data_IF_270752627852
#
_entry.id   IF_270752627852
#
_cell.length_a   1.000
_cell.length_b   1.000
_cell.length_c   1.000
_cell.angle_alpha   90.00
_cell.angle_beta   90.00
_cell.angle_gamma   90.00
#
_symmetry.space_group_name_H-M   'P 1'
#
loop_
_entity.id
_entity.type
_entity.pdbx_description
1 polymer ?
#
# COMPACT_ATOMS: atom_id res chain seq x y z
N UNK A 1 -30.55 -12.76 -3.81
CA UNK A 1 -30.16 -11.44 -3.86
C UNK A 1 -28.69 -11.08 -2.59
N UNK A 2 -29.66 -11.88 -1.40
CA UNK A 2 -29.04 -11.41 -0.38
C UNK A 2 -27.25 -12.35 -0.16
N UNK A 3 -27.31 -13.46 -1.24
CA UNK A 3 -25.87 -14.13 -0.84
C UNK A 3 -25.13 -13.52 -1.77
N UNK A 4 -25.27 -12.56 -2.90
CA UNK A 4 -24.04 -11.84 -3.88
C UNK A 4 -23.71 -10.37 -2.56
N UNK A 5 -24.57 -9.76 -1.93
CA UNK A 5 -24.24 -8.70 -1.30
C UNK A 5 -23.55 -9.29 -0.04
N UNK A 6 -23.83 -10.73 0.97
CA UNK A 6 -22.89 -11.14 1.59
C UNK A 6 -21.40 -11.34 0.84
N UNK A 7 -21.64 -12.56 -0.38
CA UNK A 7 -20.40 -12.42 -0.67
C UNK A 7 -19.77 -11.23 -0.96
N UNK A 8 -20.10 -10.12 -1.57
CA UNK A 8 -19.07 -8.52 -1.34
C UNK A 8 -19.01 -8.55 -0.28
N UNK A 9 -19.85 -8.37 0.75
CA UNK A 9 -19.30 -8.34 2.05
C UNK A 9 -18.59 -8.85 2.63
N UNK A 10 -18.34 -9.69 2.61
CA UNK A 10 -17.12 -11.25 2.76
C UNK A 10 -16.08 -11.07 1.90
N UNK A 11 -15.69 -10.39 1.01
CA UNK A 11 -14.56 -9.48 0.12
C UNK A 11 -13.94 -8.23 0.64
N UNK A 12 -15.08 -7.46 0.84
CA UNK A 12 -14.80 -6.01 2.04
C UNK A 12 -13.93 -6.43 3.17
N UNK A 13 -14.98 -7.22 3.80
CA UNK A 13 -14.40 -7.57 5.19
C UNK A 13 -12.72 -8.42 5.52
N UNK A 14 -13.06 -9.18 4.35
CA UNK A 14 -11.75 -10.21 4.21
C UNK A 14 -10.38 -8.79 3.98
N UNK A 15 -10.51 -7.83 2.82
CA UNK A 15 -9.72 -6.71 2.82
C UNK A 15 -9.36 -5.85 3.88
N UNK A 16 -10.37 -5.39 4.31
CA UNK A 16 -10.38 -4.86 5.76
C UNK A 16 -9.83 -5.63 6.97
N UNK A 17 -10.12 -6.64 7.01
CA UNK A 17 -9.27 -7.83 7.94
C UNK A 17 -7.71 -7.78 7.54
N UNK A 18 -7.38 -7.90 6.41
CA UNK A 18 -6.05 -7.81 5.92
C UNK A 18 -5.09 -6.44 6.21
N UNK A 19 -5.84 -5.45 6.06
CA UNK A 19 -5.26 -3.97 6.28
C UNK A 19 -4.95 -3.94 7.78
N UNK A 20 -6.25 -4.12 8.49
CA UNK A 20 -6.23 -4.11 9.98
C UNK A 20 -5.04 -5.02 10.19
N UNK A 21 -4.63 -6.04 9.73
CA UNK A 21 -3.52 -7.05 10.44
C UNK A 21 -2.22 -6.15 10.26
N UNK A 22 -2.18 -5.95 9.18
CA UNK A 22 -0.65 -5.43 8.37
C UNK A 22 -0.53 -4.08 9.46
N UNK A 23 -1.45 -2.98 9.57
CA UNK A 23 -1.58 -2.29 10.28
C UNK A 23 -1.25 -2.53 11.66
N UNK A 24 -2.07 -3.16 12.49
CA UNK A 24 -1.28 -3.77 13.51
C UNK A 24 0.58 -4.21 14.05
N UNK A 25 0.10 -5.08 12.38
CA UNK A 25 2.14 -5.33 12.32
C UNK A 25 2.74 -3.97 12.60
N UNK A 26 2.59 -3.17 11.43
CA UNK A 26 3.30 -1.95 11.46
C UNK A 26 3.13 -1.24 12.69
N UNK A 27 2.15 -0.85 13.75
CA UNK A 27 2.29 -0.36 14.63
C UNK A 27 3.39 -1.23 15.88
N UNK A 28 3.79 -2.04 15.40
CA UNK A 28 4.59 -3.15 16.69
C UNK A 28 5.52 -3.50 16.23
N UNK A 29 6.04 -3.56 15.01
CA UNK A 29 7.34 -3.58 14.02
C UNK A 29 7.79 -2.41 13.64
N UNK A 30 7.30 -1.40 13.52
CA UNK A 30 7.90 -0.78 12.48
C UNK A 30 8.28 0.81 13.12
N UNK A 31 9.82 0.63 12.78
CA UNK A 31 10.17 2.11 13.53
C UNK A 31 10.00 3.50 13.40
N UNK A 32 8.58 3.99 14.52
CA UNK A 32 8.28 5.20 14.31
C UNK A 32 9.19 6.29 13.38
N UNK A 33 10.32 6.32 13.23
CA UNK A 33 11.09 6.97 12.15
C UNK A 33 11.04 6.69 11.01
N UNK A 34 10.72 5.17 10.61
CA UNK A 34 10.89 4.48 9.46
C UNK A 34 9.31 5.10 9.10
N UNK A 35 8.27 5.21 9.75
CA UNK A 35 6.79 5.29 9.25
C UNK A 35 6.90 6.97 8.76
N UNK A 36 7.65 7.58 9.77
CA UNK A 36 7.46 9.01 9.40
C UNK A 36 8.03 9.60 8.30
N UNK A 37 9.20 9.07 8.04
CA UNK A 37 9.82 9.59 6.48
C UNK A 37 8.97 8.54 5.52
N UNK A 38 8.29 7.51 5.69
CA UNK A 38 7.55 7.36 4.88
C UNK A 38 6.34 7.99 4.50
N UNK A 39 5.52 8.72 5.83
CA UNK A 39 4.93 9.39 5.06
C UNK A 39 4.90 10.66 4.28
N UNK A 40 6.18 11.69 4.94
CA UNK A 40 7.30 12.69 3.92
C UNK A 40 6.99 12.37 2.86
N UNK A 41 8.27 11.05 2.48
CA UNK A 41 7.71 10.45 0.78
C UNK A 41 6.56 10.72 0.11
N UNK A 42 5.90 9.70 0.46
CA UNK A 42 4.23 9.42 0.37
C UNK A 42 4.08 10.87 -0.08
N UNK A 43 4.11 11.74 0.23
CA UNK A 43 3.61 13.48 0.17
C UNK A 43 3.87 13.80 -1.01
N UNK A 44 5.08 13.43 -1.68
CA UNK A 44 5.78 13.77 -2.34
C UNK A 44 6.07 12.85 -3.66
N UNK A 45 5.04 12.07 -3.46
CA UNK A 45 4.87 11.08 -4.77
C UNK A 45 4.12 11.84 -5.98
N UNK A 46 4.67 11.59 -7.43
CA UNK A 46 3.82 11.87 -8.25
C UNK A 46 2.39 11.31 -8.84
N UNK A 47 1.42 11.54 -9.19
CA UNK A 47 0.51 10.96 -9.60
C UNK A 47 1.17 9.61 -10.30
N UNK A 48 1.41 9.48 -10.91
CA UNK A 48 1.92 7.88 -11.15
C UNK A 48 2.67 6.77 -10.65
N UNK A 49 3.48 8.02 -9.61
CA UNK A 49 4.42 7.03 -8.70
C UNK A 49 3.29 6.36 -7.37
N UNK A 50 2.57 7.63 -6.78
CA UNK A 50 1.40 7.47 -6.17
C UNK A 50 0.37 5.53 -6.74
N UNK A 51 -0.06 5.88 -7.80
CA UNK A 51 -0.72 5.33 -8.49
C UNK A 51 0.13 3.69 -8.32
N UNK A 52 1.45 3.37 -9.08
CA UNK A 52 2.08 1.91 -8.43
C UNK A 52 2.20 1.87 -7.37
N UNK A 53 2.80 2.69 -6.22
CA UNK A 53 2.71 2.38 -4.82
C UNK A 53 1.98 2.01 -3.90
N UNK A 54 0.66 2.64 -4.22
CA UNK A 54 -0.68 2.10 -3.89
C UNK A 54 -0.83 0.38 -4.45
N UNK A 55 -0.49 -0.10 -5.89
CA UNK A 55 -0.39 -1.51 -6.50
C UNK A 55 0.30 -2.03 -5.07
N UNK A 56 1.67 -1.45 -5.26
CA UNK A 56 2.25 -2.20 -4.79
C UNK A 56 2.34 -2.88 -3.14
N UNK A 57 2.09 -1.53 -2.76
CA UNK A 57 1.72 -1.70 -1.14
C UNK A 57 0.27 -3.17 -1.01
N UNK A 58 -0.46 -3.06 -1.82
CA UNK A 58 -1.93 -3.76 -1.73
C UNK A 58 -1.35 -5.44 -2.21
N UNK A 59 -0.05 -5.46 -2.43
CA UNK A 59 0.45 -6.75 -2.36
C UNK A 59 0.42 -7.19 -4.30
N UNK A 60 0.24 -6.23 -5.19
CA UNK A 60 0.65 -6.73 -6.49
C UNK A 60 2.31 -6.77 -6.64
N UNK A 61 1.90 -7.88 -7.59
CA UNK A 61 3.93 -8.08 -8.03
C UNK A 61 3.76 -6.65 -9.13
N UNK A 62 5.21 -6.92 -9.62
CA UNK A 62 5.42 -5.69 -11.28
C UNK A 62 5.16 -5.81 -11.94
N UNK A 63 5.42 -7.53 -12.31
CA UNK A 63 4.16 -7.89 -13.19
C UNK A 63 2.86 -7.50 -13.29
N UNK A 64 1.74 -7.86 -12.25
CA UNK A 64 0.51 -7.57 -11.97
C UNK A 64 0.22 -5.84 -12.16
N UNK A 65 1.29 -5.04 -11.59
CA UNK A 65 1.32 -3.76 -11.46
C UNK A 65 1.62 -3.29 -13.15
N UNK A 66 2.10 -3.97 -14.31
CA UNK A 66 2.56 -3.88 -15.74
C UNK A 66 1.25 -4.17 -15.94
N UNK A 67 1.05 -5.22 -16.33
CA UNK A 67 -0.86 -5.79 -16.79
C UNK A 67 -1.65 -4.30 -16.33
N UNK A 68 -1.77 -4.26 -15.04
CA UNK A 68 -2.82 -3.59 -14.83
C UNK A 68 -2.81 -2.11 -15.35
N UNK A 69 -1.72 -1.70 -15.34
CA UNK A 69 -1.05 -0.19 -15.96
C UNK A 69 -1.43 -0.29 -17.53
N UNK A 70 -1.32 -1.35 -18.22
CA UNK A 70 -0.90 -1.07 -19.57
C UNK A 70 0.84 -0.55 -19.90
N UNK A 71 2.06 -0.77 -18.62
CA UNK A 71 3.16 -0.76 -19.20
C UNK A 71 4.30 -2.20 -19.16
N UNK A 72 5.25 -1.60 -19.29
CA UNK A 72 6.75 -2.80 -19.17
C UNK A 72 6.93 -2.88 -17.83
N UNK A 73 7.17 -3.91 -17.61
CA UNK A 73 7.66 -4.36 -16.21
C UNK A 73 8.65 -3.38 -15.49
N UNK A 74 10.01 -3.35 -17.17
CA UNK A 74 10.69 -2.33 -16.48
C UNK A 74 10.52 -0.85 -16.35
N UNK A 75 9.16 -0.50 -16.35
CA UNK A 75 8.85 0.97 -16.29
C UNK A 75 8.35 0.75 -15.07
N UNK A 76 7.63 -0.55 -14.31
CA UNK A 76 7.77 -0.76 -12.81
C UNK A 76 8.89 -0.30 -11.72
N UNK A 77 9.43 -1.15 -12.60
CA UNK A 77 11.04 -1.52 -11.76
C UNK A 77 11.51 -0.29 -11.54
N UNK A 78 10.93 1.04 -12.90
CA UNK A 78 12.29 2.19 -12.29
C UNK A 78 11.49 3.16 -11.78
N UNK A 79 9.73 2.92 -11.34
CA UNK A 79 8.91 3.42 -10.51
C UNK A 79 9.44 2.79 -9.19
N UNK A 80 9.03 1.93 -9.30
CA UNK A 80 9.28 1.24 -7.74
C UNK A 80 10.59 1.88 -7.18
N UNK A 81 12.10 1.60 -8.00
CA UNK A 81 13.53 2.59 -7.11
C UNK A 81 13.03 4.41 -6.50
N UNK A 82 12.15 4.58 -7.60
CA UNK A 82 12.08 5.98 -7.28
C UNK A 82 11.19 6.00 -5.97
N UNK A 83 10.06 5.42 -5.84
CA UNK A 83 9.26 5.39 -4.71
C UNK A 83 9.86 5.17 -3.24
N UNK A 84 11.09 4.10 -3.66
CA UNK A 84 11.79 3.44 -2.04
C UNK A 84 12.88 4.53 -2.11
N UNK A 85 12.96 5.22 -2.96
CA UNK A 85 14.01 6.55 -2.73
C UNK A 85 13.05 7.89 -2.12
N UNK A 86 12.16 7.93 -2.40
CA UNK A 86 11.38 9.14 -1.79
C UNK A 86 11.18 8.36 -0.44
N UNK A 87 10.16 7.33 -0.72
CA UNK A 87 10.06 7.12 0.94
C UNK A 87 10.96 6.53 1.85
N UNK A 88 12.32 6.22 1.67
CA UNK A 88 13.16 5.38 2.46
C UNK A 88 12.75 4.56 2.56
N UNK A 89 12.28 3.87 1.88
CA UNK A 89 11.60 2.04 2.13
C UNK A 89 12.79 1.45 1.70
N UNK A 90 13.28 0.17 2.00
CA UNK A 90 13.94 -0.63 1.12
C UNK A 90 13.34 -2.00 0.53
N UNK A 91 12.02 -2.39 1.42
CA UNK A 91 11.52 -3.61 1.17
C UNK A 91 9.92 -3.55 0.84
N UNK A 92 9.31 -4.14 0.22
CA UNK A 92 8.20 -4.32 -0.11
C UNK A 92 7.22 -4.45 1.42
N UNK A 93 7.43 -5.38 2.14
CA UNK A 93 6.91 -5.75 3.51
C UNK A 93 6.81 -4.51 4.21
N UNK A 94 8.21 -3.55 4.31
CA UNK A 94 8.08 -2.48 4.66
C UNK A 94 6.92 -1.32 4.35
N UNK A 95 6.96 -1.28 3.03
CA UNK A 95 5.50 -0.55 2.05
C UNK A 95 4.40 -0.89 2.46
N UNK A 96 3.75 -2.47 2.57
CA UNK A 96 3.04 -2.65 3.02
C UNK A 96 2.92 -2.34 4.26
N UNK A 97 3.40 -2.53 5.34
CA UNK A 97 3.29 -1.94 6.56
C UNK A 97 3.02 -0.30 6.76
N UNK A 98 3.89 0.46 6.06
CA UNK A 98 3.36 1.32 6.37
C UNK A 98 2.27 2.06 5.52
N UNK A 99 1.66 1.87 4.93
CA UNK A 99 0.85 1.64 4.13
C UNK A 99 -0.58 1.40 4.31
N UNK A 100 -0.88 0.56 5.12
CA UNK A 100 -1.75 -0.47 5.98
C UNK A 100 -2.03 0.74 7.27
N UNK A 101 -0.65 0.89 7.93
CA UNK A 101 -0.78 1.66 9.30
C UNK A 101 -1.62 3.41 8.59
N UNK A 102 -1.19 4.38 7.78
CA UNK A 102 -1.57 5.06 7.09
C UNK A 102 -2.78 5.52 6.94
N UNK A 103 -3.31 3.79 5.93
CA UNK A 103 -4.61 3.38 5.74
C UNK A 103 -5.78 3.91 6.90
N UNK A 104 -5.21 3.19 8.03
CA UNK A 104 -6.12 2.73 9.12
C UNK A 104 -6.07 4.37 9.81
N UNK A 105 -5.37 4.78 9.79
CA UNK A 105 -5.10 6.19 10.96
C UNK A 105 -5.77 7.41 9.90
N UNK A 106 -5.65 6.83 9.02
CA UNK A 106 -6.82 8.18 7.73
C UNK A 106 -8.31 8.03 8.41
N UNK A 107 -8.70 6.87 8.36
CA UNK A 107 -9.80 5.99 8.85
C UNK A 107 -10.64 6.33 9.79
N UNK A 108 -9.49 6.25 11.12
CA UNK A 108 -9.79 6.58 12.27
C UNK A 108 -9.87 8.13 12.29
N UNK A 109 -9.40 8.97 11.77
CA UNK A 109 -9.58 10.64 11.32
C UNK A 109 -10.67 11.26 11.00
N UNK A 110 -11.43 10.03 9.74
CA UNK A 110 -12.55 10.26 9.24
C UNK A 110 -14.04 10.31 10.24
N UNK A 111 -13.79 9.38 11.16
CA UNK A 111 -14.72 9.08 12.20
C UNK A 111 -14.64 10.78 13.10
#
# INVERSE_FOLDING_TARGET
MQRQVEDTQGQLDDSLAQVRRLAYLGKKDLDPKDYENFLIGYARLSAKELEICCALARGLSTRQCAEQLGCAVSTIDTYRKRIYDKTKIHKVRQLQLCYALMRMQQAEQEI
#
